data_IF_289515471643
#
_entry.id   IF_289515471643
#
_cell.length_a   1.000
_cell.length_b   1.000
_cell.length_c   1.000
_cell.angle_alpha   90.00
_cell.angle_beta   90.00
_cell.angle_gamma   90.00
#
_symmetry.space_group_name_H-M   'P 1'
#
loop_
_entity.id
_entity.type
_entity.pdbx_description
1 polymer ?
#
# COMPACT_ATOMS: atom_id res chain seq x y z
N UNK A 1 -19.15 -0.60 -22.99
CA UNK A 1 -20.00 -0.28 -22.31
C UNK A 1 -19.68 -1.12 -21.02
N UNK A 2 -19.42 -0.16 -20.24
CA UNK A 2 -19.13 -0.91 -18.50
C UNK A 2 -20.43 0.27 -17.68
N UNK A 3 -20.98 -0.33 -16.80
CA UNK A 3 -22.15 0.57 -16.16
C UNK A 3 -21.14 1.24 -14.72
N UNK A 4 -21.77 2.20 -14.41
CA UNK A 4 -21.07 3.14 -13.56
C UNK A 4 -22.36 2.98 -12.51
N UNK A 5 -21.44 2.92 -11.08
CA UNK A 5 -22.44 2.40 -9.82
C UNK A 5 -21.44 3.62 -8.64
N UNK A 6 -22.32 4.48 -8.26
CA UNK A 6 -21.78 5.63 -7.26
C UNK A 6 -22.18 5.18 -6.35
N UNK A 7 -20.75 5.01 -5.14
CA UNK A 7 -20.79 4.74 -4.14
C UNK A 7 -21.20 5.83 -2.98
N UNK A 8 -21.51 6.94 -3.46
CA UNK A 8 -21.61 7.98 -2.16
C UNK A 8 -20.62 8.47 -1.23
N UNK A 9 -19.39 7.83 -1.27
CA UNK A 9 -18.21 7.49 -0.21
C UNK A 9 -17.12 8.01 -1.24
N UNK A 10 -16.05 8.87 -0.54
CA UNK A 10 -15.28 9.43 -0.47
C UNK A 10 -13.79 8.08 -0.79
N UNK A 11 -13.51 7.83 -1.67
CA UNK A 11 -12.96 6.37 -1.44
C UNK A 11 -11.40 6.60 -2.60
N UNK A 12 -10.09 6.11 -2.37
CA UNK A 12 -9.22 6.14 -3.35
C UNK A 12 -8.89 4.69 -3.69
N UNK A 13 -9.07 4.38 -4.87
CA UNK A 13 -8.05 2.40 -4.80
C UNK A 13 -6.99 2.30 -4.38
N UNK A 14 -6.07 2.85 -3.99
CA UNK A 14 -4.60 3.22 -3.62
C UNK A 14 -4.85 2.55 -1.70
N UNK A 15 -6.08 2.69 -1.55
CA UNK A 15 -6.79 3.08 0.12
C UNK A 15 -7.28 1.69 0.56
N UNK A 16 -7.34 0.52 -0.33
CA UNK A 16 -7.51 -1.04 0.21
C UNK A 16 -6.75 -1.66 -1.43
N UNK A 17 -7.04 -3.10 -0.33
CA UNK A 17 -6.44 -4.04 -1.15
C UNK A 17 -7.47 -5.07 -0.88
N UNK A 18 -7.69 -5.83 -1.78
CA UNK A 18 -8.80 -7.07 -1.52
C UNK A 18 -8.23 -8.55 -2.07
N UNK A 19 -8.42 -9.53 -1.86
CA UNK A 19 -8.29 -10.69 -1.83
C UNK A 19 -9.00 -11.65 -2.78
N UNK A 20 -10.05 -10.92 -3.78
CA UNK A 20 -10.98 -11.69 -4.90
C UNK A 20 -11.58 -12.87 -3.99
N UNK A 21 -11.68 -13.21 -2.64
CA UNK A 21 -12.49 -14.37 -2.16
C UNK A 21 -13.36 -13.61 -0.83
N UNK A 22 -13.20 -12.72 -0.42
CA UNK A 22 -14.14 -11.60 0.39
C UNK A 22 -13.38 -10.80 1.52
N UNK A 23 -12.13 -10.99 1.42
CA UNK A 23 -11.59 -10.12 2.10
C UNK A 23 -10.49 -8.64 1.43
N UNK A 24 -10.70 -8.00 2.54
CA UNK A 24 -10.49 -6.90 2.54
C UNK A 24 -9.15 -6.14 3.15
N UNK A 25 -8.11 -5.85 2.98
CA UNK A 25 -7.29 -4.82 3.64
C UNK A 25 -7.29 -3.41 3.55
N UNK A 26 -7.14 -2.61 4.72
CA UNK A 26 -6.96 -1.17 4.42
C UNK A 26 -6.45 -0.78 5.91
N UNK A 27 -6.30 0.75 5.89
CA UNK A 27 -5.55 1.76 6.77
C UNK A 27 -6.62 2.64 7.34
N UNK A 28 -6.80 2.32 8.58
CA UNK A 28 -7.51 3.80 9.63
C UNK A 28 -7.01 4.53 9.76
N UNK A 29 -5.37 4.83 9.26
CA UNK A 29 -5.13 6.45 9.29
C UNK A 29 -5.58 7.10 8.06
N UNK A 30 -6.29 6.30 6.84
CA UNK A 30 -6.51 7.21 5.91
C UNK A 30 -8.20 6.97 5.74
N UNK A 31 -8.68 5.83 5.63
CA UNK A 31 -10.34 5.74 5.66
C UNK A 31 -11.37 6.68 6.64
N UNK A 32 -10.38 6.52 7.89
CA UNK A 32 -10.90 7.15 9.19
C UNK A 32 -10.52 8.56 8.91
N UNK A 33 -9.84 9.05 8.23
CA UNK A 33 -9.53 10.34 8.54
C UNK A 33 -10.43 11.33 8.33
N UNK A 34 -10.67 12.48 9.29
CA UNK A 34 -11.45 13.42 8.66
C UNK A 34 -12.36 14.49 7.66
N UNK A 35 -10.79 14.29 6.94
CA UNK A 35 -10.80 14.88 5.63
C UNK A 35 -11.60 13.59 4.24
N UNK A 36 -11.93 12.48 4.60
CA UNK A 36 -12.48 11.88 4.19
C UNK A 36 -13.93 11.59 4.21
N UNK A 37 -14.36 10.85 4.59
CA UNK A 37 -15.75 10.83 5.39
C UNK A 37 -15.89 11.25 6.86
N UNK A 38 -15.99 12.72 6.90
CA UNK A 38 -15.96 12.79 8.55
C UNK A 38 -17.17 12.56 9.29
N UNK A 39 -18.33 12.27 8.63
CA UNK A 39 -19.80 12.27 9.07
C UNK A 39 -20.27 10.58 8.91
N UNK A 40 -19.03 9.57 8.60
CA UNK A 40 -19.31 8.23 8.39
C UNK A 40 -18.64 7.92 9.96
N UNK A 41 -18.90 6.82 10.59
CA UNK A 41 -18.39 6.00 10.97
C UNK A 41 -17.71 4.77 10.33
N UNK A 42 -17.14 3.79 11.37
CA UNK A 42 -16.36 2.94 10.98
C UNK A 42 -16.68 2.11 10.08
N UNK A 43 -18.27 1.23 10.55
CA UNK A 43 -18.71 0.67 10.78
C UNK A 43 -20.07 0.69 9.57
N UNK A 44 -20.32 2.26 9.41
CA UNK A 44 -20.74 2.71 8.15
C UNK A 44 -19.61 2.28 6.78
N UNK A 45 -18.58 2.93 7.02
CA UNK A 45 -17.56 2.59 5.94
C UNK A 45 -17.35 1.30 6.00
N UNK A 46 -17.14 0.16 6.72
CA UNK A 46 -17.70 -1.18 5.92
C UNK A 46 -18.77 -1.47 5.79
N UNK A 47 -19.56 -1.07 6.14
CA UNK A 47 -20.93 -1.77 5.26
C UNK A 47 -20.99 -1.36 3.92
N UNK A 48 -20.43 0.07 3.47
CA UNK A 48 -20.51 0.82 1.85
C UNK A 48 -19.19 -0.68 0.92
N UNK A 49 -17.92 -0.42 1.75
CA UNK A 49 -17.44 -1.57 1.38
C UNK A 49 -17.66 -2.96 1.15
N UNK A 50 -18.37 -3.60 2.12
CA UNK A 50 -19.37 -5.17 1.76
C UNK A 50 -20.11 -4.68 0.46
N UNK A 51 -21.18 -3.70 0.54
CA UNK A 51 -21.83 -3.61 -0.63
C UNK A 51 -21.75 -2.85 -2.09
N UNK A 52 -20.44 -2.36 -2.04
CA UNK A 52 -19.82 -2.24 -3.45
C UNK A 52 -18.70 -3.29 -4.09
N UNK A 53 -18.04 -3.73 -2.86
CA UNK A 53 -16.94 -4.84 -3.24
C UNK A 53 -16.92 -6.14 -2.52
N UNK A 54 -18.30 -6.40 -2.65
CA UNK A 54 -18.73 -8.59 -2.40
C UNK A 54 -18.24 -8.35 -1.12
N UNK A 55 -17.06 -7.99 -0.48
CA UNK A 55 -16.37 -8.66 0.57
C UNK A 55 -17.33 -8.78 1.85
N UNK A 56 -16.53 -9.76 2.65
CA UNK A 56 -17.10 -9.91 3.60
C UNK A 56 -16.52 -9.68 5.43
N UNK A 57 -15.27 -9.20 4.83
CA UNK A 57 -14.23 -9.13 6.20
C UNK A 57 -13.06 -7.84 5.47
N UNK A 58 -13.26 -7.47 6.65
CA UNK A 58 -12.12 -5.90 6.59
C UNK A 58 -11.07 -6.20 7.65
N UNK A 59 -9.54 -6.52 7.38
CA UNK A 59 -8.60 -6.25 8.20
C UNK A 59 -8.15 -4.73 8.11
N UNK A 60 -8.36 -4.63 9.14
CA UNK A 60 -8.19 -3.14 9.40
C UNK A 60 -6.64 -2.81 10.17
N UNK A 61 -5.87 -2.34 9.39
CA UNK A 61 -4.63 -1.54 10.20
C UNK A 61 -4.48 -0.68 10.30
N UNK A 62 -4.19 -0.15 11.77
CA UNK A 62 -3.69 1.25 12.52
C UNK A 62 -3.48 2.21 11.83
N UNK A 63 -2.19 2.18 10.66
CA UNK A 63 -1.60 3.09 10.15
C UNK A 63 -0.72 2.44 9.18
N UNK A 64 -0.69 3.47 7.97
CA UNK A 64 -0.02 2.81 7.05
C UNK A 64 1.59 3.37 7.13
N UNK A 65 2.54 3.38 5.82
CA UNK A 65 4.06 3.88 5.55
C UNK A 65 4.26 4.94 6.55
N UNK A 66 5.63 5.40 6.85
CA UNK A 66 5.55 6.55 8.01
C UNK A 66 6.08 7.47 6.47
N UNK A 67 5.53 8.86 6.87
CA UNK A 67 6.10 9.93 5.91
C UNK A 67 4.83 10.05 4.50
N UNK A 68 4.13 8.54 4.65
CA UNK A 68 2.61 9.23 3.45
C UNK A 68 1.49 9.97 3.75
N UNK A 69 2.30 11.43 4.20
CA UNK A 69 1.42 12.38 4.40
C UNK A 69 0.08 12.93 3.30
N UNK A 70 0.61 12.22 1.70
CA UNK A 70 -0.28 13.18 1.16
C UNK A 70 -1.24 12.38 1.09
N UNK A 71 -1.42 10.87 1.39
CA UNK A 71 -2.30 9.80 1.01
C UNK A 71 -2.58 9.68 2.80
N UNK A 72 -2.19 9.93 3.51
CA UNK A 72 -2.93 9.57 4.90
C UNK A 72 -2.47 7.93 5.40
N UNK A 73 -1.10 7.68 4.60
CA UNK A 73 -1.23 6.09 4.82
C UNK A 73 -2.04 5.27 3.84
N UNK A 74 -1.48 4.98 2.39
CA UNK A 74 -2.28 4.44 2.29
C UNK A 74 -2.22 2.76 2.02
N UNK A 75 -3.02 1.87 2.31
CA UNK A 75 -2.50 0.64 2.32
C UNK A 75 -2.06 0.37 1.14
N UNK A 76 -2.33 0.60 0.10
CA UNK A 76 -1.05 -0.27 -1.04
C UNK A 76 0.34 0.23 -1.17
N UNK A 77 0.64 1.30 0.05
CA UNK A 77 2.15 1.47 0.07
C UNK A 77 2.85 0.40 1.46
N UNK A 78 2.05 0.03 2.27
CA UNK A 78 1.95 -0.65 3.26
C UNK A 78 1.89 -2.23 2.97
N UNK A 79 0.85 -2.66 2.98
CA UNK A 79 0.41 -4.22 3.00
C UNK A 79 -0.10 -4.38 1.54
N UNK A 80 -0.48 -5.19 0.72
CA UNK A 80 -0.76 -5.78 -0.31
C UNK A 80 -1.14 -7.42 -0.44
N UNK A 81 -2.23 -8.08 -0.69
CA UNK A 81 -2.28 -9.39 -1.24
C UNK A 81 -1.52 -10.09 -2.33
N UNK A 82 -1.25 -10.85 -1.68
CA UNK A 82 -0.13 -11.51 -3.66
C UNK A 82 -1.04 -12.94 -3.95
N UNK A 83 -2.20 -13.16 -2.73
CA UNK A 83 -2.70 -14.51 -3.36
C UNK A 83 -4.01 -14.43 -2.10
N UNK A 84 -5.33 -15.26 -2.30
CA UNK A 84 -5.90 -15.23 -1.10
C UNK A 84 -5.20 -15.83 0.05
N UNK A 85 -5.76 -14.92 1.62
CA UNK A 85 -4.60 -15.70 2.87
C UNK A 85 -3.25 -15.36 2.88
N UNK A 86 -2.39 -14.63 1.65
CA UNK A 86 -1.06 -14.55 1.70
C UNK A 86 -0.77 -12.66 1.49
N UNK A 87 -0.36 -12.23 2.08
CA UNK A 87 0.24 -10.69 2.18
C UNK A 87 1.55 -10.14 1.91
N UNK A 88 2.19 -9.51 1.38
CA UNK A 88 3.32 -9.10 1.63
C UNK A 88 2.96 -7.38 2.57
N UNK A 89 4.60 -6.88 3.44
CA UNK A 89 4.08 -6.26 4.35
C UNK A 89 5.62 -5.29 4.32
N UNK A 90 5.14 -3.92 4.14
CA UNK A 90 6.21 -3.02 4.25
C UNK A 90 6.92 -2.93 5.70
N UNK A 91 8.08 -3.75 5.96
CA UNK A 91 9.13 -4.04 7.19
C UNK A 91 10.43 -3.17 7.40
N UNK A 92 10.79 -3.02 8.60
CA UNK A 92 12.08 -2.85 8.96
C UNK A 92 12.44 -3.56 10.26
N UNK A 93 13.73 -3.99 10.39
CA UNK A 93 14.11 -4.38 12.02
C UNK A 93 14.52 -3.77 12.54
N UNK A 94 14.80 -2.36 11.98
CA UNK A 94 15.35 -1.20 12.64
C UNK A 94 14.66 -0.28 13.51
N UNK A 95 14.81 -1.02 15.28
CA UNK A 95 13.73 -0.34 16.22
C UNK A 95 14.05 1.38 16.08
N UNK A 96 15.39 1.77 15.36
CA UNK A 96 15.18 3.31 15.48
C UNK A 96 14.48 3.66 14.29
N UNK A 97 14.00 3.42 13.81
CA UNK A 97 13.22 3.85 12.40
C UNK A 97 11.72 4.14 12.82
N UNK A 98 10.87 5.79 13.04
CA UNK A 98 9.81 5.28 12.96
C UNK A 98 8.70 4.30 12.50
N UNK A 99 9.25 3.85 11.07
CA UNK A 99 8.59 2.97 10.72
C UNK A 99 8.35 1.46 11.59
N UNK A 100 9.39 1.52 12.24
CA UNK A 100 9.46 -0.15 12.91
C UNK A 100 8.06 0.12 13.40
N UNK A 101 7.29 0.63 14.53
CA UNK A 101 6.47 0.35 15.49
C UNK A 101 4.74 0.03 14.41
N UNK A 102 4.93 1.01 13.45
CA UNK A 102 3.86 0.82 12.42
C UNK A 102 4.22 -0.71 11.73
N UNK A 103 5.12 -1.20 11.33
CA UNK A 103 5.08 -2.51 10.43
C UNK A 103 4.77 -3.84 11.87
N UNK A 104 5.41 -3.33 12.94
CA UNK A 104 5.33 -4.40 13.83
C UNK A 104 3.59 -4.31 14.14
N UNK A 105 3.28 -3.46 14.91
CA UNK A 105 1.55 -3.39 15.03
C UNK A 105 0.82 -3.94 13.78
N UNK A 106 0.76 -3.66 13.22
CA UNK A 106 0.31 -3.77 11.48
C UNK A 106 0.41 -5.95 11.30
N UNK A 107 1.79 -6.36 11.60
CA UNK A 107 2.17 -7.63 11.83
C UNK A 107 1.15 -8.15 12.95
N UNK A 108 1.39 -7.80 14.36
CA UNK A 108 0.73 -8.60 14.91
C UNK A 108 -1.10 -8.50 14.59
N UNK A 109 -1.55 -6.92 14.23
CA UNK A 109 -3.00 -7.62 13.34
C UNK A 109 -3.18 -8.61 12.64
N UNK A 110 -2.44 -8.59 11.36
CA UNK A 110 -2.78 -9.96 10.33
C UNK A 110 -1.96 -11.18 11.36
N UNK A 111 -1.38 -11.49 11.99
CA UNK A 111 -0.95 -12.72 12.61
C UNK A 111 -2.12 -13.01 13.55
N UNK A 112 -2.82 -12.17 14.39
CA UNK A 112 -3.88 -12.44 15.18
C UNK A 112 -5.62 -12.02 14.28
N UNK A 113 -5.76 -12.44 12.85
CA UNK A 113 -6.62 -12.34 12.65
C UNK A 113 -6.54 -13.50 11.66
N UNK A 114 -7.97 -13.99 10.72
CA UNK A 114 -8.08 -14.45 9.84
C UNK A 114 -8.71 -13.94 8.72
N UNK A 115 -8.46 -14.32 7.58
CA UNK A 115 -9.20 -13.71 6.25
C UNK A 115 -10.84 -14.11 6.51
N UNK A 116 -11.55 -13.82 5.39
CA UNK A 116 -13.23 -14.35 5.19
C UNK A 116 -13.86 -15.66 5.25
N UNK A 117 -12.37 -16.37 5.44
CA UNK A 117 -12.72 -17.70 4.87
C UNK A 117 -11.87 -18.69 6.15
N UNK A 118 -11.84 -17.97 7.05
CA UNK A 118 -11.18 -18.59 8.48
C UNK A 118 -9.65 -18.86 8.33
N UNK A 119 -8.87 -18.50 6.99
CA UNK A 119 -7.29 -18.62 6.67
C UNK A 119 -7.06 -17.98 7.66
N UNK A 120 -5.45 -18.45 8.30
CA UNK A 120 -4.24 -17.51 8.92
C UNK A 120 -3.59 -16.64 7.83
N UNK A 121 -3.53 -15.59 7.81
CA UNK A 121 -2.49 -14.60 6.85
C UNK A 121 -1.03 -14.90 6.87
N UNK A 122 -0.71 -15.86 6.06
CA UNK A 122 0.77 -15.84 5.68
C UNK A 122 1.19 -14.43 5.20
N UNK A 123 2.34 -13.87 6.03
CA UNK A 123 2.88 -12.51 6.23
C UNK A 123 4.40 -12.85 5.26
N UNK A 124 4.95 -12.03 3.95
CA UNK A 124 6.02 -11.68 3.36
C UNK A 124 6.57 -10.72 4.22
N UNK A 125 7.57 -10.55 4.81
CA UNK A 125 8.09 -9.24 5.02
C UNK A 125 9.22 -8.48 3.71
N UNK A 126 8.92 -7.23 3.33
CA UNK A 126 9.45 -6.88 2.22
C UNK A 126 10.31 -5.64 2.84
N UNK A 127 11.23 -5.98 3.55
CA UNK A 127 12.37 -4.93 3.65
C UNK A 127 12.61 -3.60 2.98
N UNK A 128 12.15 -2.18 3.68
CA UNK A 128 12.60 -0.78 3.04
C UNK A 128 13.75 -0.79 2.00
N UNK A 129 14.08 -0.28 1.30
CA UNK A 129 15.18 0.68 0.69
C UNK A 129 16.36 1.20 1.45
N UNK A 130 15.72 1.38 3.28
CA UNK A 130 16.92 2.28 4.27
C UNK A 130 15.79 3.65 3.83
N UNK A 131 15.86 4.82 4.83
CA UNK A 131 14.88 5.77 4.36
C UNK A 131 15.46 6.99 3.44
N UNK A 132 15.07 7.36 2.54
CA UNK A 132 15.48 7.89 0.93
C UNK A 132 14.81 9.34 1.76
N UNK A 133 15.61 10.17 1.24
CA UNK A 133 15.67 11.60 1.61
C UNK A 133 15.94 12.60 0.54
N UNK A 134 15.05 13.16 0.50
CA UNK A 134 15.14 14.38 -1.14
C UNK A 134 16.10 15.26 -1.03
N UNK A 135 17.02 15.48 -2.05
CA UNK A 135 18.24 16.04 -1.77
C UNK A 135 17.76 17.54 -2.55
N UNK A 136 18.87 18.21 -2.36
CA UNK A 136 19.06 19.97 -2.98
C UNK A 136 18.15 19.84 -4.49
N UNK A 137 19.07 19.09 -4.99
CA UNK A 137 18.48 19.36 -6.88
C UNK A 137 17.16 18.78 -6.47
N UNK A 138 16.44 17.70 -6.11
CA UNK A 138 15.10 17.28 -6.28
C UNK A 138 13.75 17.50 -5.28
N UNK A 139 14.41 18.90 -4.59
CA UNK A 139 13.65 19.90 -4.13
C UNK A 139 12.73 20.71 -5.26
N UNK A 140 11.23 20.68 -5.35
CA UNK A 140 10.44 21.88 -5.75
C UNK A 140 9.46 21.93 -5.49
N UNK A 141 9.04 23.19 -6.24
CA UNK A 141 7.58 24.10 -5.67
C UNK A 141 7.08 24.42 -6.54
N UNK A 142 5.78 24.44 -7.12
CA UNK A 142 4.65 25.01 -7.91
C UNK A 142 3.64 26.14 -7.02
N UNK A 143 3.47 27.19 -7.52
CA UNK A 143 2.16 27.82 -6.84
C UNK A 143 1.09 27.12 -6.99
N UNK A 144 0.23 27.03 -5.77
CA UNK A 144 -0.98 25.60 -5.17
C UNK A 144 -0.72 24.88 -4.97
N UNK A 145 0.78 24.06 -5.06
CA UNK A 145 1.20 23.17 -4.68
C UNK A 145 1.55 23.14 -3.27
N UNK A 146 1.62 21.91 -2.75
CA UNK A 146 2.56 21.26 -1.98
C UNK A 146 4.05 21.93 -1.70
N UNK A 147 4.76 22.34 -1.03
CA UNK A 147 6.25 22.62 -1.33
C UNK A 147 7.04 20.97 -0.77
N UNK A 148 7.75 20.73 -1.88
CA UNK A 148 8.50 19.46 -1.53
C UNK A 148 9.86 20.02 -0.72
N UNK A 149 10.31 20.09 0.28
CA UNK A 149 11.72 20.78 0.70
C UNK A 149 12.42 19.26 0.25
N UNK A 150 13.61 19.70 0.25
CA UNK A 150 15.31 18.82 0.65
C UNK A 150 15.17 18.23 1.97
N UNK A 151 15.49 17.30 2.49
CA UNK A 151 15.76 16.47 3.59
C UNK A 151 14.38 15.99 4.17
N UNK A 152 13.44 15.91 3.37
CA UNK A 152 11.69 15.18 3.45
C UNK A 152 12.61 13.89 3.29
N UNK A 153 11.93 12.78 4.27
CA UNK A 153 11.48 11.42 3.92
C UNK A 153 10.86 11.07 2.98
N UNK A 154 11.55 10.33 1.83
CA UNK A 154 10.55 9.88 1.09
C UNK A 154 9.65 8.04 1.62
N UNK A 155 8.46 8.21 1.49
CA UNK A 155 7.66 7.01 1.89
C UNK A 155 8.05 5.83 0.56
N UNK A 156 9.17 5.24 0.58
CA UNK A 156 9.36 4.25 -0.23
C UNK A 156 9.47 2.56 -0.15
N UNK A 157 8.46 2.37 -0.69
CA UNK A 157 8.22 0.56 -0.17
C UNK A 157 8.03 -0.05 -1.77
N UNK A 158 8.91 -1.27 -1.70
CA UNK A 158 8.77 -2.53 -2.63
C UNK A 158 7.08 -2.90 -2.79
N UNK A 159 6.42 -2.70 -1.38
CA UNK A 159 5.12 -2.92 -2.13
C UNK A 159 3.93 -1.81 -2.64
N UNK A 160 4.57 -1.05 -3.13
CA UNK A 160 3.63 -0.84 -4.11
C UNK A 160 3.97 -0.86 -5.46
N UNK A 161 4.23 -2.26 -5.97
CA UNK A 161 4.27 -3.00 -7.29
C UNK A 161 2.28 -3.10 -7.67
N UNK A 162 2.45 -3.10 -9.41
CA UNK A 162 1.40 -3.49 -9.97
C UNK A 162 1.65 -5.19 -10.43
N UNK A 163 0.16 -5.76 -10.15
CA UNK A 163 -0.23 -6.78 -10.88
C UNK A 163 -0.42 -6.90 -12.20
N UNK A 164 0.15 -7.93 -13.24
CA UNK A 164 -0.73 -8.35 -14.34
C UNK A 164 -0.66 -9.62 -14.72
N UNK A 165 -1.31 -10.13 -15.82
CA UNK A 165 -1.49 -11.48 -16.28
C UNK A 165 -0.38 -12.49 -15.78
N UNK A 166 0.92 -12.27 -16.05
CA UNK A 166 1.84 -12.98 -15.84
C UNK A 166 2.88 -12.89 -15.10
N UNK A 167 2.69 -11.33 -14.37
CA UNK A 167 3.85 -10.71 -13.95
C UNK A 167 3.70 -9.95 -12.66
N UNK A 168 4.59 -9.17 -12.27
CA UNK A 168 4.13 -8.21 -11.39
C UNK A 168 5.46 -7.53 -11.58
N UNK A 169 5.18 -5.97 -11.57
CA UNK A 169 6.34 -4.35 -12.05
C UNK A 169 6.25 -4.21 -10.51
N UNK A 170 7.49 -4.35 -10.10
CA UNK A 170 7.89 -3.60 -8.56
C UNK A 170 8.92 -2.87 -8.78
N UNK A 171 8.60 -1.85 -8.00
CA UNK A 171 9.68 -1.02 -7.41
C UNK A 171 11.29 -1.04 -7.30
N UNK A 172 11.92 -0.44 -8.34
CA UNK A 172 13.38 -0.65 -7.21
C UNK A 172 14.09 0.65 -7.07
N UNK A 173 15.50 1.09 -6.18
CA UNK A 173 15.33 2.27 -5.78
C UNK A 173 17.05 2.40 -5.48
N UNK A 174 17.81 1.50 -6.60
CA UNK A 174 19.46 1.36 -6.76
C UNK A 174 19.81 1.56 -5.30
N UNK A 175 19.28 0.22 -4.31
CA UNK A 175 19.48 0.12 -3.10
C UNK A 175 20.09 -1.31 -2.87
N UNK A 176 21.13 -1.82 -1.95
CA UNK A 176 21.62 -3.63 -2.16
C UNK A 176 19.53 -4.20 -1.46
N UNK A 177 18.63 -3.46 -0.84
CA UNK A 177 17.55 -4.70 -0.60
C UNK A 177 16.49 -4.59 -2.05
N UNK A 178 16.78 -3.92 -3.03
CA UNK A 178 16.31 -4.23 -4.42
C UNK A 178 16.35 -5.85 -4.53
N UNK A 179 17.77 -6.41 -4.77
CA UNK A 179 17.56 -7.67 -4.77
C UNK A 179 16.96 -8.56 -3.88
N UNK A 180 17.18 -8.61 -2.50
CA UNK A 180 15.99 -8.92 -1.27
C UNK A 180 14.63 -8.74 -1.45
N UNK A 181 13.92 -7.58 -1.91
CA UNK A 181 12.92 -7.52 -2.27
C UNK A 181 12.48 -8.36 -3.70
N UNK A 182 12.81 -8.40 -4.76
CA UNK A 182 12.96 -9.50 -5.28
C UNK A 182 12.62 -10.72 -5.43
N UNK A 183 13.49 -11.11 -4.37
CA UNK A 183 13.33 -12.87 -4.22
C UNK A 183 12.17 -12.87 -2.83
N UNK A 184 11.84 -12.07 -2.32
CA UNK A 184 10.62 -11.78 -1.80
C UNK A 184 9.63 -11.99 -2.56
N UNK A 185 9.52 -11.15 -3.49
CA UNK A 185 8.09 -10.98 -4.36
C UNK A 185 7.77 -12.28 -5.39
N UNK A 186 9.18 -12.68 -5.53
CA UNK A 186 9.16 -13.93 -6.02
C UNK A 186 9.22 -15.28 -5.33
N UNK A 187 8.64 -15.46 -3.84
CA UNK A 187 8.43 -16.29 -3.22
C UNK A 187 7.01 -15.90 -3.11
N UNK A 188 6.54 -14.82 -2.69
CA UNK A 188 5.15 -14.67 -2.65
C UNK A 188 4.24 -14.48 -3.50
N UNK A 189 4.70 -14.96 -5.23
CA UNK A 189 3.92 -14.67 -6.43
C UNK A 189 4.40 -15.87 -6.97
N UNK A 190 4.63 -16.99 -7.02
CA UNK A 190 4.68 -18.41 -7.54
C UNK A 190 3.88 -18.06 -8.81
N UNK A 191 5.23 -18.31 -10.03
CA UNK A 191 4.50 -18.53 -11.47
C UNK A 191 4.63 -17.54 -12.08
N UNK A 192 4.66 -16.36 -11.37
CA UNK A 192 4.81 -14.67 -12.00
C UNK A 192 6.12 -14.46 -12.32
N UNK A 193 6.60 -13.85 -13.04
CA UNK A 193 7.45 -12.95 -13.44
C UNK A 193 7.83 -11.61 -12.87
N UNK A 194 8.76 -11.46 -11.88
CA UNK A 194 9.14 -10.39 -11.30
C UNK A 194 9.93 -9.02 -12.32
N UNK A 195 9.31 -8.30 -12.48
CA UNK A 195 9.73 -6.89 -13.02
C UNK A 195 10.20 -5.68 -12.64
N UNK A 196 11.48 -5.38 -12.42
CA UNK A 196 12.16 -4.49 -11.38
C UNK A 196 12.24 -3.37 -12.46
N UNK A 197 11.46 -2.04 -11.71
CA UNK A 197 11.50 -1.11 -12.85
C UNK A 197 12.26 0.41 -11.74
N UNK A 198 12.77 1.25 -12.22
CA UNK A 198 13.20 2.37 -10.82
C UNK A 198 12.54 3.26 -10.80
N UNK A 199 12.24 3.84 -9.72
CA UNK A 199 10.45 4.50 -9.21
C UNK A 199 11.28 5.49 -8.39
N UNK A 200 12.68 6.03 -8.63
CA UNK A 200 12.84 7.27 -7.31
C UNK A 200 11.94 8.41 -8.01
N UNK A 201 12.32 8.66 -9.85
CA UNK A 201 11.76 10.30 -9.58
C UNK A 201 10.40 9.87 -9.78
N UNK A 202 9.45 8.87 -9.61
CA UNK A 202 8.02 8.87 -9.17
C UNK A 202 8.18 9.14 -7.81
N UNK A 203 8.80 8.87 -6.96
CA UNK A 203 8.64 8.67 -5.46
C UNK A 203 8.87 10.59 -5.16
N UNK A 204 9.78 11.24 -5.92
CA UNK A 204 9.72 12.38 -5.69
C UNK A 204 8.52 13.53 -5.35
N UNK A 205 8.03 13.15 -6.60
CA UNK A 205 6.68 13.79 -6.56
C UNK A 205 5.88 13.94 -5.32
N UNK A 206 6.07 13.32 -4.66
CA UNK A 206 5.20 13.50 -2.72
C UNK A 206 4.04 12.82 -3.13
N UNK A 207 3.91 11.50 -3.54
CA UNK A 207 2.23 10.78 -3.85
C UNK A 207 1.80 11.32 -4.68
N UNK A 208 2.29 11.62 -6.05
CA UNK A 208 1.49 11.21 -7.00
C UNK A 208 1.29 9.48 -6.72
N UNK A 209 0.66 8.87 -5.74
CA UNK A 209 0.73 7.53 -5.39
C UNK A 209 1.61 6.45 -5.12
N UNK A 210 1.79 5.84 -4.27
CA UNK A 210 3.13 4.55 -4.35
C UNK A 210 4.19 4.64 -5.45
N UNK A 211 4.42 3.48 -6.06
CA UNK A 211 5.43 3.49 -7.06
C UNK A 211 4.70 3.56 -8.27
N UNK A 212 4.51 1.92 -8.76
CA UNK A 212 4.10 1.46 -9.83
C UNK A 212 2.70 1.34 -9.36
N UNK A 213 1.99 0.84 -8.30
CA UNK A 213 0.56 0.60 -8.48
C UNK A 213 -0.48 1.42 -8.59
N UNK A 214 0.20 2.49 -8.30
CA UNK A 214 -0.62 3.88 -8.17
C UNK A 214 -0.88 4.87 -9.21
N UNK A 215 0.20 4.66 -10.39
CA UNK A 215 -0.05 5.23 -11.42
C UNK A 215 -1.18 4.21 -12.72
N UNK A 216 -1.09 3.05 -12.53
CA UNK A 216 -2.18 2.25 -12.73
C UNK A 216 -3.62 1.89 -12.58
N UNK A 217 -4.71 1.12 -13.26
CA UNK A 217 -5.49 0.97 -13.01
C UNK A 217 -6.37 -0.76 -13.67
N UNK A 218 -6.06 -1.81 -13.02
CA UNK A 218 -6.18 -2.90 -13.52
C UNK A 218 -7.83 -2.97 -14.93
N UNK A 219 -8.15 -3.26 -15.59
CA UNK A 219 -9.38 -3.65 -15.95
C UNK A 219 -9.54 -5.28 -16.01
N UNK A 220 -10.34 -6.35 -14.88
CA UNK A 220 -10.52 -7.44 -15.27
C UNK A 220 -10.75 -8.07 -16.50
N UNK A 221 -10.51 -8.78 -16.79
CA UNK A 221 -11.34 -9.68 -18.49
C UNK A 221 -12.78 -10.22 -18.26
#
# INVERSE_FOLDING_TARGET
NVSQYYAGMVLEGGSISVDGQGTLVTTEECLLNPNRNPSMSKEEIEHRLQEFLGIKKVIWLPYGVYGDDDTNGHVDNMCQFTQPGTVVLHWTDDPKDPQYERSHEAYERLNSTTDAKGRKIKVFKLHLPGPLYRTVEEQFFFDGCKLRPAGQRLPASYVNFYVTNGGVVAPKFNHPNDELAKKTLEEAFPGRRIVQVYAREVLLGGGCLGCIHCMTQQQPQ
#
